data_IF_272944416320
#
_entry.id   IF_272944416320
#
_cell.length_a   1.000
_cell.length_b   1.000
_cell.length_c   1.000
_cell.angle_alpha   90.00
_cell.angle_beta   90.00
_cell.angle_gamma   90.00
#
_symmetry.space_group_name_H-M   'P 1'
#
loop_
_entity.id
_entity.type
_entity.pdbx_description
1 polymer ?
#
# COMPACT_ATOMS: atom_id res chain seq x y z
N UNK A 1 16.93 11.16 15.27
CA UNK A 1 17.17 10.46 13.96
C UNK A 1 17.00 8.92 14.49
N UNK A 2 17.43 8.30 15.28
CA UNK A 2 17.25 6.73 15.39
C UNK A 2 15.52 6.10 15.66
N UNK A 3 15.27 7.26 16.59
CA UNK A 3 14.07 6.73 16.58
C UNK A 3 12.71 7.18 15.39
N UNK A 4 12.70 8.07 14.91
CA UNK A 4 12.27 8.31 13.04
C UNK A 4 12.35 6.93 12.36
N UNK A 5 13.37 6.09 12.04
CA UNK A 5 14.11 5.24 11.82
C UNK A 5 13.30 3.84 12.30
N UNK A 6 13.64 3.82 13.59
CA UNK A 6 12.37 2.59 14.01
C UNK A 6 11.44 3.05 13.56
N UNK A 7 10.58 3.81 14.20
CA UNK A 7 8.97 4.25 13.69
C UNK A 7 8.57 3.75 12.30
N UNK A 8 9.16 4.50 11.17
CA UNK A 8 9.35 4.03 9.75
C UNK A 8 9.73 2.28 9.53
N UNK A 9 10.28 1.88 10.31
CA UNK A 9 10.51 0.08 9.61
C UNK A 9 9.08 -0.34 10.48
N UNK A 10 8.92 0.05 11.78
CA UNK A 10 7.73 -0.57 12.17
C UNK A 10 6.70 -0.69 11.61
N UNK A 11 6.77 0.82 10.97
CA UNK A 11 5.12 0.82 10.08
C UNK A 11 5.26 0.35 8.70
N UNK A 12 6.07 -0.20 7.49
CA UNK A 12 6.71 -0.53 6.87
C UNK A 12 5.49 -0.86 5.60
N UNK A 13 4.02 -0.91 5.95
CA UNK A 13 3.22 -0.88 4.88
C UNK A 13 2.45 -0.33 4.63
N UNK A 14 3.14 1.06 5.53
CA UNK A 14 2.01 2.28 5.33
C UNK A 14 3.38 3.06 4.46
N UNK A 15 4.78 3.20 4.49
CA UNK A 15 5.38 3.56 3.69
C UNK A 15 5.71 2.82 2.20
N UNK A 16 5.63 1.41 2.44
CA UNK A 16 5.52 0.92 0.73
C UNK A 16 4.08 1.87 0.23
N UNK A 17 3.22 1.12 1.15
CA UNK A 17 2.15 1.83 0.22
C UNK A 17 2.11 3.16 -0.17
N UNK A 18 2.89 3.82 0.28
CA UNK A 18 3.14 5.71 -0.15
C UNK A 18 3.64 5.74 -1.45
N UNK A 19 4.97 4.82 -1.36
CA UNK A 19 6.17 4.60 -2.36
C UNK A 19 5.18 3.98 -3.66
N UNK A 20 4.75 2.92 -4.08
CA UNK A 20 3.45 2.52 -4.72
C UNK A 20 2.42 3.68 -5.32
N UNK A 21 1.65 4.15 -4.52
CA UNK A 21 0.90 5.51 -4.86
C UNK A 21 1.68 6.44 -5.61
N UNK A 22 3.12 6.70 -5.34
CA UNK A 22 4.01 7.73 -6.10
C UNK A 22 4.32 6.89 -7.55
N UNK A 23 4.94 5.71 -7.36
CA UNK A 23 4.91 5.23 -8.64
C UNK A 23 3.76 5.09 -9.58
N UNK A 24 2.58 5.10 -9.05
CA UNK A 24 1.48 4.65 -9.83
C UNK A 24 1.05 6.60 -10.38
N UNK A 25 1.09 7.21 -9.53
CA UNK A 25 0.98 8.40 -10.12
C UNK A 25 1.94 9.19 -11.05
N UNK A 26 3.10 8.40 -10.87
CA UNK A 26 4.04 9.28 -11.88
C UNK A 26 3.67 8.49 -13.04
N UNK A 27 3.43 7.40 -13.36
CA UNK A 27 3.58 6.43 -14.14
C UNK A 27 2.17 6.85 -15.06
N UNK A 28 1.24 7.37 -14.33
CA UNK A 28 -0.32 8.15 -15.45
C UNK A 28 -0.03 9.54 -15.57
N UNK A 29 0.69 10.15 -14.89
CA UNK A 29 1.18 11.66 -15.29
C UNK A 29 2.15 11.92 -16.37
N UNK A 30 2.88 10.96 -16.27
CA UNK A 30 3.92 10.83 -17.61
C UNK A 30 4.28 10.29 -19.06
N UNK A 31 3.18 8.97 -18.67
CA UNK A 31 2.70 8.35 -20.31
C UNK A 31 2.19 8.79 -20.54
N UNK A 32 1.85 8.79 -22.21
CA UNK A 32 1.69 9.34 -23.50
C UNK A 32 0.07 7.62 -23.52
N UNK A 33 0.56 6.71 -22.96
CA UNK A 33 -0.21 5.70 -23.59
C UNK A 33 -0.93 5.68 -22.80
N UNK A 34 -1.81 4.72 -23.16
CA UNK A 34 -3.65 4.65 -22.62
C UNK A 34 -3.18 3.47 -21.54
N UNK A 35 -2.79 2.52 -22.06
CA UNK A 35 -2.02 1.28 -21.53
C UNK A 35 -1.53 1.42 -20.12
N UNK A 36 -0.49 2.14 -20.42
CA UNK A 36 -0.02 2.17 -19.55
C UNK A 36 -0.29 3.11 -18.10
N UNK A 37 -0.89 4.30 -18.71
CA UNK A 37 -1.63 5.11 -17.77
C UNK A 37 -2.83 4.02 -16.70
N UNK A 38 -3.51 2.81 -17.14
CA UNK A 38 -4.43 1.94 -16.85
C UNK A 38 -3.52 1.31 -16.06
N UNK A 39 -1.95 0.67 -16.33
CA UNK A 39 -1.43 0.00 -15.32
C UNK A 39 -0.95 0.67 -14.17
N UNK A 40 -0.83 2.00 -14.57
CA UNK A 40 -0.32 3.28 -12.76
C UNK A 40 -1.53 3.18 -12.55
N UNK A 41 -2.83 3.59 -12.77
CA UNK A 41 -3.89 3.63 -12.34
C UNK A 41 -3.97 1.92 -11.37
N UNK A 42 -3.68 0.87 -12.05
CA UNK A 42 -4.15 -0.52 -11.09
C UNK A 42 -3.28 -0.62 -9.95
N UNK A 43 -1.33 0.22 -10.17
CA UNK A 43 -0.55 0.24 -9.47
C UNK A 43 -1.06 1.19 -7.67
N UNK A 44 -1.57 2.06 -8.03
CA UNK A 44 -2.17 3.26 -7.36
C UNK A 44 -3.20 2.32 -6.46
N UNK A 45 -4.07 1.74 -7.04
CA UNK A 45 -5.70 1.36 -6.47
C UNK A 45 -4.92 0.13 -5.45
N UNK A 46 -4.25 -0.36 -5.88
CA UNK A 46 -2.95 -1.54 -5.20
C UNK A 46 -2.64 -1.16 -4.03
N UNK A 47 -2.25 0.12 -3.86
CA UNK A 47 -1.19 0.69 -2.89
C UNK A 47 -2.14 1.30 -1.77
N UNK A 48 -3.77 1.87 -2.28
CA UNK A 48 -4.86 2.07 -1.17
C UNK A 48 -5.03 0.50 -0.64
N UNK A 49 -5.49 -0.20 -0.90
CA UNK A 49 -5.91 -1.79 -0.85
C UNK A 49 -4.84 -1.76 0.61
N UNK A 50 -3.37 -1.60 -0.04
CA UNK A 50 -2.39 -1.84 0.95
C UNK A 50 -2.42 -0.99 2.65
N UNK A 51 -2.97 0.39 2.23
CA UNK A 51 -3.23 1.08 3.33
C UNK A 51 -4.50 0.59 4.36
N UNK A 52 -5.36 -0.14 3.39
CA UNK A 52 -6.50 -0.58 4.14
C UNK A 52 -6.33 -1.87 5.11
N UNK A 53 -5.78 -2.30 4.20
CA UNK A 53 -5.45 -3.78 5.13
C UNK A 53 -3.97 -3.66 6.04
N UNK A 54 -3.33 -2.77 5.76
CA UNK A 54 -2.55 -2.21 7.40
C UNK A 54 -2.99 -1.96 8.01
N UNK A 55 -4.44 -0.54 8.08
CA UNK A 55 -4.95 -0.21 8.47
C UNK A 55 -5.82 -1.16 10.08
N UNK A 56 -6.02 -1.98 9.09
CA UNK A 56 -6.90 -3.11 9.77
C UNK A 56 -6.00 -4.62 10.50
N UNK A 57 -4.60 -4.09 10.16
CA UNK A 57 -3.85 -5.63 10.72
C UNK A 57 -3.17 -4.94 12.12
N UNK A 58 -3.68 -5.94 12.98
CA UNK A 58 -3.50 -5.79 14.66
C UNK A 58 -2.11 -7.11 14.73
N UNK A 59 -0.89 -6.35 15.57
CA UNK A 59 0.02 -7.72 15.79
C UNK A 59 -1.10 -8.41 16.98
N UNK A 60 -0.42 -9.65 16.54
CA UNK A 60 -0.66 -11.03 16.99
C UNK A 60 -2.18 -11.22 16.62
N UNK A 61 -3.03 -10.46 15.87
CA UNK A 61 -4.28 -11.01 14.89
C UNK A 61 -4.34 -12.66 14.16
N UNK A 62 -5.18 -13.29 14.56
CA UNK A 62 -5.45 -13.93 13.63
C UNK A 62 -6.75 -13.72 12.49
N UNK A 63 -6.64 -14.32 11.35
CA UNK A 63 -7.46 -14.09 10.65
C UNK A 63 -9.18 -14.29 11.05
N UNK A 64 -10.11 -13.36 10.41
CA UNK A 64 -11.42 -13.32 10.98
C UNK A 64 -12.09 -14.24 10.48
N UNK A 65 -11.64 -15.67 10.45
CA UNK A 65 -12.34 -16.76 9.98
C UNK A 65 -13.16 -17.09 11.20
N UNK A 66 -14.57 -17.26 10.50
CA UNK A 66 -15.65 -18.15 11.21
C UNK A 66 -15.64 -19.50 11.70
N UNK A 67 -14.66 -19.86 12.42
CA UNK A 67 -14.32 -21.69 12.93
C UNK A 67 -15.71 -22.19 13.04
N UNK A 68 -16.97 -21.60 13.74
CA UNK A 68 -18.19 -21.89 14.05
C UNK A 68 -19.26 -21.44 14.14
N UNK A 69 -20.47 -21.57 13.21
CA UNK A 69 -21.49 -21.22 13.24
C UNK A 69 -22.38 -21.92 14.43
#
# INVERSE_FOLDING_TARGET
MKELFGKLIMNYPYFAAAILFMIGALTVLTRSDLLKKLIGINIMESAIFLIFVAGGNIRGGVAPLLSKA
#
